data_IF_077213272122
#
_entry.id   IF_077213272122
#
_cell.length_a   1.000
_cell.length_b   1.000
_cell.length_c   1.000
_cell.angle_alpha   90.00
_cell.angle_beta   90.00
_cell.angle_gamma   90.00
#
_symmetry.space_group_name_H-M   'P 1'
#
loop_
_entity.id
_entity.type
_entity.pdbx_description
1 polymer ?
#
# COMPACT_ATOMS: atom_id res chain seq x y z
N UNK A 1 -13.50 11.23 -2.04
CA UNK A 1 -13.27 9.47 -1.79
C UNK A 1 -14.34 9.32 -0.93
N UNK A 2 -14.85 8.00 -1.03
CA UNK A 2 -15.78 7.65 -0.14
C UNK A 2 -15.26 6.98 1.51
N UNK A 3 -16.10 7.05 2.48
CA UNK A 3 -15.24 6.52 3.33
C UNK A 3 -14.84 5.24 2.98
N UNK A 4 -15.79 4.42 2.96
CA UNK A 4 -15.15 2.87 2.12
C UNK A 4 -14.07 2.73 1.48
N UNK A 5 -14.54 3.40 0.13
CA UNK A 5 -12.69 3.61 -0.37
C UNK A 5 -11.31 3.93 0.35
N UNK A 6 -11.67 5.09 1.24
CA UNK A 6 -10.90 5.22 1.93
C UNK A 6 -9.72 3.89 2.87
N UNK A 7 -11.02 3.81 3.30
CA UNK A 7 -10.65 2.17 4.09
C UNK A 7 -9.82 1.12 3.30
N UNK A 8 -10.57 0.84 2.07
CA UNK A 8 -9.79 -0.65 1.62
C UNK A 8 -8.71 0.16 1.14
N UNK A 9 -8.80 1.45 0.23
CA UNK A 9 -6.86 1.72 0.42
C UNK A 9 -6.12 2.05 1.34
N UNK A 10 -6.61 2.39 2.60
CA UNK A 10 -5.47 2.40 3.95
C UNK A 10 -5.01 0.73 4.13
N UNK A 11 -6.40 -0.10 3.88
CA UNK A 11 -5.97 -1.56 3.82
C UNK A 11 -5.16 -1.91 3.01
N UNK A 12 -4.71 -1.12 2.15
CA UNK A 12 -4.23 -1.97 0.77
C UNK A 12 -3.07 -2.17 1.11
N UNK A 13 -2.61 -0.49 1.63
CA UNK A 13 -1.61 0.26 1.81
C UNK A 13 -0.77 -0.43 2.84
N UNK A 14 -1.33 -0.97 4.13
CA UNK A 14 -1.07 -0.89 5.50
C UNK A 14 -0.73 -2.95 5.05
N UNK A 15 -1.76 -3.51 4.48
CA UNK A 15 -1.25 -4.75 4.41
C UNK A 15 0.33 -4.78 3.49
N UNK A 16 0.39 -4.76 2.08
CA UNK A 16 1.93 -4.83 1.62
C UNK A 16 2.85 -4.03 2.85
N UNK A 17 2.74 -2.75 3.27
CA UNK A 17 3.43 -2.63 4.17
C UNK A 17 3.56 -3.29 5.14
N UNK A 18 2.88 -4.35 5.89
CA UNK A 18 3.74 -5.05 6.87
C UNK A 18 4.46 -6.26 6.37
N UNK A 19 4.35 -6.67 5.00
CA UNK A 19 5.67 -7.49 4.43
C UNK A 19 6.59 -7.15 4.34
N UNK A 20 6.47 -5.32 3.62
CA UNK A 20 7.71 -4.75 3.56
C UNK A 20 8.52 -4.75 4.69
N UNK A 21 8.14 -4.41 6.30
CA UNK A 21 8.60 -4.48 7.43
C UNK A 21 8.87 -5.14 7.95
N UNK A 22 8.27 -6.16 7.57
CA UNK A 22 8.48 -8.19 8.27
C UNK A 22 10.11 -8.09 8.24
N UNK A 23 10.76 -7.89 7.01
CA UNK A 23 12.19 -9.04 6.88
C UNK A 23 12.98 -7.69 7.67
N UNK A 24 13.07 -6.50 8.19
CA UNK A 24 13.61 -5.40 8.67
C UNK A 24 14.15 -5.93 10.36
N UNK A 25 15.36 -6.33 10.14
CA UNK A 25 16.01 -6.20 11.36
C UNK A 25 15.88 -7.78 12.01
N UNK A 26 15.61 -8.82 10.96
CA UNK A 26 16.04 -10.61 11.25
C UNK A 26 17.81 -10.67 11.52
N UNK A 27 17.63 -10.59 13.04
CA UNK A 27 18.84 -11.19 13.18
C UNK A 27 19.06 -12.69 13.61
N UNK A 28 19.25 -13.63 12.79
CA UNK A 28 19.39 -14.82 13.26
C UNK A 28 20.10 -14.90 14.97
N UNK A 29 19.84 -16.36 15.76
CA UNK A 29 20.67 -16.04 16.79
C UNK A 29 21.69 -16.97 16.45
N UNK A 30 23.16 -16.23 16.98
CA UNK A 30 24.32 -16.73 16.89
C UNK A 30 24.77 -18.42 17.53
N UNK A 31 23.78 -18.71 18.52
CA UNK A 31 23.48 -19.67 19.19
C UNK A 31 22.03 -20.19 19.31
N UNK A 32 21.80 -20.73 17.90
CA UNK A 32 20.34 -22.10 18.46
C UNK A 32 20.33 -22.50 18.94
N UNK A 33 19.31 -22.74 20.02
CA UNK A 33 18.92 -23.65 20.70
C UNK A 33 18.38 -24.93 19.78
N UNK A 34 18.71 -26.40 20.49
CA UNK A 34 18.08 -27.53 19.68
C UNK A 34 16.81 -27.62 19.37
N UNK A 35 16.50 -26.98 17.66
CA UNK A 35 15.20 -27.35 17.37
C UNK A 35 14.51 -25.95 17.18
N UNK A 36 15.36 -24.60 17.34
CA UNK A 36 15.18 -23.54 16.30
C UNK A 36 15.62 -23.43 15.08
N UNK A 37 14.80 -22.99 14.05
CA UNK A 37 15.19 -22.70 12.96
C UNK A 37 16.36 -21.77 12.64
N UNK A 38 17.16 -22.41 11.66
CA UNK A 38 18.19 -21.46 11.76
C UNK A 38 17.92 -20.00 11.23
N UNK A 39 17.01 -19.44 10.54
CA UNK A 39 16.81 -18.30 10.46
C UNK A 39 15.59 -17.53 11.48
N UNK A 40 15.53 -17.93 12.82
CA UNK A 40 14.37 -17.25 13.14
C UNK A 40 14.91 -16.64 14.14
N UNK A 41 14.64 -15.16 14.08
CA UNK A 41 15.21 -14.56 15.38
C UNK A 41 15.21 -14.79 16.47
N UNK A 42 16.43 -14.36 17.29
CA UNK A 42 16.51 -14.57 18.80
C UNK A 42 15.11 -14.14 19.30
N UNK A 43 14.77 -12.63 19.43
CA UNK A 43 13.78 -12.11 19.78
C UNK A 43 13.02 -11.08 18.96
N UNK A 44 12.02 -12.15 18.14
CA UNK A 44 10.32 -11.57 17.27
C UNK A 44 9.91 -10.23 17.85
N UNK A 45 10.19 -8.94 17.90
CA UNK A 45 9.92 -7.85 18.22
C UNK A 45 8.78 -7.55 17.24
N UNK A 46 7.77 -8.78 17.37
CA UNK A 46 6.68 -8.32 16.15
C UNK A 46 5.84 -7.24 16.84
N UNK A 47 5.17 -6.66 17.91
CA UNK A 47 4.70 -5.32 18.24
C UNK A 47 4.96 -4.29 17.54
N UNK A 48 6.54 -4.40 17.78
CA UNK A 48 7.23 -2.42 17.49
C UNK A 48 6.65 -2.88 16.32
N UNK A 49 7.09 -3.91 15.28
CA UNK A 49 7.77 -3.55 14.12
C UNK A 49 5.90 -3.44 12.88
N UNK A 50 4.89 -4.00 13.83
CA UNK A 50 3.18 -3.31 13.58
C UNK A 50 3.15 -2.07 14.28
N UNK A 51 3.40 -1.65 15.11
CA UNK A 51 3.20 0.14 15.43
C UNK A 51 4.35 1.04 14.38
N UNK A 52 5.20 0.34 13.73
CA UNK A 52 6.01 1.15 13.10
C UNK A 52 5.48 0.74 11.42
N UNK A 53 4.83 -0.12 11.13
CA UNK A 53 4.17 -0.75 9.75
C UNK A 53 2.90 0.41 9.86
N UNK A 54 2.52 0.64 10.76
CA UNK A 54 0.85 1.41 11.23
C UNK A 54 1.48 2.84 11.22
N UNK A 55 2.20 3.17 11.15
CA UNK A 55 2.76 4.60 11.74
C UNK A 55 3.22 5.06 10.25
N UNK A 56 4.15 4.10 9.31
CA UNK A 56 4.39 4.64 8.08
C UNK A 56 3.10 4.38 6.65
N UNK A 57 2.35 3.65 7.24
CA UNK A 57 0.95 3.21 6.72
C UNK A 57 0.33 4.67 6.84
N UNK A 58 0.04 5.25 7.85
CA UNK A 58 -0.89 6.09 7.87
C UNK A 58 -0.33 7.25 7.37
N UNK A 59 1.11 7.51 7.20
CA UNK A 59 1.63 8.78 6.71
C UNK A 59 1.33 8.35 4.94
N UNK A 60 1.73 7.19 4.45
CA UNK A 60 1.52 7.42 3.33
C UNK A 60 -0.19 7.15 2.78
N UNK A 61 -1.01 6.67 3.40
CA UNK A 61 -2.17 6.76 3.08
C UNK A 61 -2.66 8.59 3.09
N UNK A 62 -2.20 9.24 4.05
CA UNK A 62 -2.91 10.64 4.03
C UNK A 62 -1.71 11.61 3.09
N UNK A 63 -0.41 10.70 2.39
CA UNK A 63 -0.47 11.36 1.15
C UNK A 63 -1.13 11.23 -0.32
N UNK A 64 -1.18 9.70 -0.19
CA UNK A 64 -2.30 9.22 -1.37
C UNK A 64 -3.98 9.75 -1.05
N UNK A 65 -4.05 9.85 0.17
CA UNK A 65 -5.51 10.59 0.34
C UNK A 65 -5.57 12.25 -0.39
N UNK A 66 -4.58 12.91 0.18
CA UNK A 66 -4.15 14.63 -0.29
C UNK A 66 -4.05 14.48 -1.65
N UNK A 67 -3.34 13.54 -2.70
CA UNK A 67 -3.48 13.47 -4.04
C UNK A 67 -4.18 13.45 -4.88
N UNK A 68 -5.24 12.44 -3.77
CA UNK A 68 -6.80 12.33 -4.60
C UNK A 68 -7.56 13.11 -4.11
N UNK A 69 -7.63 14.07 -3.07
CA UNK A 69 -8.58 15.12 -2.97
C UNK A 69 -8.40 15.93 -3.73
N UNK A 70 -6.87 16.42 -4.26
CA UNK A 70 -6.67 17.33 -5.13
C UNK A 70 -7.21 17.34 -6.88
N UNK A 71 -7.90 15.96 -6.97
CA UNK A 71 -8.57 16.39 -8.31
C UNK A 71 -7.95 15.83 -9.59
N UNK A 72 -6.67 15.81 -9.58
CA UNK A 72 -5.37 15.43 -10.59
C UNK A 72 -6.00 14.97 -11.28
N UNK A 73 -6.12 13.61 -11.20
CA UNK A 73 -6.85 12.21 -11.80
C UNK A 73 -8.52 11.77 -11.75
N UNK A 74 -9.10 12.50 -12.91
CA UNK A 74 -10.64 12.22 -12.67
C UNK A 74 -10.35 11.11 -14.40
N UNK A 75 -10.67 9.79 -13.76
CA UNK A 75 -10.86 8.65 -14.36
C UNK A 75 -11.88 9.02 -15.49
N UNK A 76 -12.83 9.46 -14.82
CA UNK A 76 -14.41 9.81 -15.43
C UNK A 76 -13.69 11.43 -17.23
N UNK A 77 -13.25 12.02 -16.77
CA UNK A 77 -12.69 13.13 -17.79
C UNK A 77 -11.71 12.10 -18.59
N UNK A 78 -10.99 11.31 -18.19
CA UNK A 78 -9.61 10.47 -19.63
C UNK A 78 -10.68 9.11 -20.36
N UNK A 79 -11.85 8.91 -19.41
CA UNK A 79 -12.85 8.03 -20.32
C UNK A 79 -14.00 8.87 -20.84
N UNK A 80 -14.42 10.08 -21.04
CA UNK A 80 -14.97 10.83 -21.53
C UNK A 80 -14.55 11.48 -22.67
N UNK A 81 -13.20 11.38 -22.99
CA UNK A 81 -12.28 11.95 -23.77
C UNK A 81 -12.02 10.48 -24.92
N UNK A 82 -11.73 9.95 -24.22
CA UNK A 82 -11.39 8.44 -25.46
C UNK A 82 -12.95 8.14 -26.06
N UNK A 83 -14.51 8.40 -25.24
CA UNK A 83 -15.45 8.49 -25.74
C UNK A 83 -15.45 9.01 -27.35
N UNK A 84 -15.14 10.53 -26.71
CA UNK A 84 -15.53 11.55 -28.18
C UNK A 84 -14.21 11.10 -28.71
N UNK A 85 -13.43 10.84 -28.71
CA UNK A 85 -12.49 10.55 -29.85
C UNK A 85 -12.72 9.76 -30.62
N UNK A 86 -13.59 8.57 -30.47
CA UNK A 86 -14.17 7.30 -30.91
C UNK A 86 -15.54 7.92 -31.81
N UNK A 87 -16.35 8.88 -31.34
CA UNK A 87 -17.25 9.26 -32.11
C UNK A 87 -16.78 10.25 -33.30
N UNK A 88 -15.46 10.87 -33.05
CA UNK A 88 -14.66 11.25 -33.85
C UNK A 88 -14.05 10.96 -34.92
N UNK A 89 -13.98 9.57 -34.78
CA UNK A 89 -13.80 8.59 -35.63
C UNK A 89 -14.27 7.81 -36.21
N UNK A 90 -15.88 7.44 -36.20
CA UNK A 90 -16.56 7.01 -36.52
C UNK A 90 -17.50 7.61 -37.49
N UNK A 91 -17.28 9.49 -37.57
CA UNK A 91 -18.16 10.23 -38.36
C UNK A 91 -17.79 10.10 -39.38
N UNK A 92 -18.40 9.49 -40.52
CA UNK A 92 -17.94 9.97 -41.97
C UNK A 92 -17.85 10.99 -42.55
N UNK A 93 -16.86 11.48 -42.86
CA UNK A 93 -16.40 12.55 -43.69
C UNK A 93 -17.40 13.37 -44.70
#
# INVERSE_FOLDING_TARGET
MGIISGIVVFLMIWWVMLFTVLPWGNRPSDDPLKGQAHGAPAMPRLGKKFLITTAISCLLWLVVYGLIASNVISFHDMAADMAEHDKMMESPK
#
